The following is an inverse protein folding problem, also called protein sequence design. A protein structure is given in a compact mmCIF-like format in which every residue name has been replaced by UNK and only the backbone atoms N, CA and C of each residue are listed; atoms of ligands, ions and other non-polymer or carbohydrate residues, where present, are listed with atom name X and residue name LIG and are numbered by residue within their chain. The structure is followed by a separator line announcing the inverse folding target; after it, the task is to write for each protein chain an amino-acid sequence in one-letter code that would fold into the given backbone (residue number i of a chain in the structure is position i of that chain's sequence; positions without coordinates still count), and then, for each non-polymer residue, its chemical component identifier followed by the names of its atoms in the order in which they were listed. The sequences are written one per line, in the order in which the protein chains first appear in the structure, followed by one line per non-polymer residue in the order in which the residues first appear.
data_IF_137620744709
#
_entry.id   IF_137620744709
#
_cell.length_a   1.000
_cell.length_b   1.000
_cell.length_c   1.000
_cell.angle_alpha   90.00
_cell.angle_beta   90.00
_cell.angle_gamma   90.00
#
_symmetry.space_group_name_H-M   'P 1'
#
loop_
_entity.id
_entity.type
_entity.pdbx_description
1 polymer ?
#
# COMPACT_ATOMS: atom_id res chain seq x y z
N UNK A 1 34.74 -24.76 9.89
CA UNK A 1 33.77 -24.99 9.00
C UNK A 1 32.73 -25.11 9.64
N UNK A 2 31.39 -24.17 9.61
CA UNK A 2 31.45 -22.85 8.53
C UNK A 2 30.97 -23.47 7.22
N UNK A 3 29.88 -24.01 6.70
CA UNK A 3 29.19 -23.38 5.66
C UNK A 3 27.91 -24.40 5.31
N UNK A 4 27.01 -22.82 4.76
CA UNK A 4 25.72 -23.64 4.41
C UNK A 4 24.23 -23.53 5.30
N UNK A 5 24.33 -22.69 5.66
CA UNK A 5 22.94 -21.25 5.80
C UNK A 5 22.43 -21.08 4.54
N UNK A 6 22.16 -21.87 3.94
CA UNK A 6 21.45 -21.38 2.42
C UNK A 6 20.70 -22.22 2.17
N UNK A 7 18.95 -22.36 2.79
CA UNK A 7 17.95 -22.52 1.88
C UNK A 7 16.82 -21.96 2.81
N UNK A 8 17.06 -21.13 3.27
CA UNK A 8 16.05 -20.07 3.13
C UNK A 8 15.66 -20.08 1.73
N UNK A 9 14.54 -20.72 0.96
CA UNK A 9 14.23 -20.65 -0.31
C UNK A 9 12.95 -19.46 0.20
N UNK A 10 13.30 -18.22 0.29
CA UNK A 10 12.17 -17.09 -0.28
C UNK A 10 11.25 -18.00 -1.23
N UNK A 11 9.85 -18.19 -0.78
CA UNK A 11 9.09 -18.09 -1.59
C UNK A 11 8.52 -16.99 -1.27
N UNK A 12 8.73 -15.64 -2.07
CA UNK A 12 7.89 -14.59 -2.29
C UNK A 12 6.64 -15.14 -3.34
N UNK A 13 5.76 -15.60 -2.87
CA UNK A 13 4.33 -15.74 -3.50
C UNK A 13 3.97 -14.56 -3.76
N UNK A 14 5.11 -13.74 -4.87
CA UNK A 14 4.64 -12.55 -5.20
C UNK A 14 2.93 -12.59 -5.97
N UNK A 15 2.06 -12.60 -5.10
CA UNK A 15 0.52 -12.92 -6.03
C UNK A 15 -0.26 -11.50 -5.79
N UNK A 16 -1.15 -11.78 -7.30
CA UNK A 16 -1.35 -10.42 -7.10
C UNK A 16 -2.65 -10.38 -6.22
N UNK A 17 -3.08 -11.09 -5.31
CA UNK A 17 -4.32 -11.22 -4.64
C UNK A 17 -3.87 -10.09 -3.22
N UNK A 18 -3.09 -9.62 -3.18
CA UNK A 18 -2.91 -8.36 -2.32
C UNK A 18 -3.53 -7.12 -2.77
N UNK A 19 -3.49 -7.21 -4.23
CA UNK A 19 -4.19 -5.69 -4.83
C UNK A 19 -5.52 -6.35 -4.99
N UNK A 20 -6.04 -7.47 -5.46
CA UNK A 20 -7.53 -7.92 -5.61
C UNK A 20 -8.02 -7.40 -4.77
N UNK A 21 -7.89 -7.99 -3.62
CA UNK A 21 -8.42 -7.71 -2.23
C UNK A 21 -8.58 -6.21 -1.77
N UNK A 22 -7.60 -5.29 -2.32
CA UNK A 22 -8.36 -4.02 -1.79
C UNK A 22 -8.80 -3.41 -3.25
N UNK A 23 -9.02 -3.80 -3.94
CA UNK A 23 -9.45 -3.24 -5.49
C UNK A 23 -10.91 -3.78 -5.32
N UNK A 24 -11.17 -5.14 -4.74
CA UNK A 24 -12.22 -5.70 -4.79
C UNK A 24 -13.87 -4.50 -3.92
N UNK A 25 -13.41 -4.67 -2.95
CA UNK A 25 -14.11 -3.26 -1.75
C UNK A 25 -14.12 -1.67 -2.31
N UNK A 26 -13.67 -1.57 -3.78
CA UNK A 26 -13.84 -0.41 -4.34
C UNK A 26 -15.54 0.05 -5.29
N UNK A 27 -15.24 0.76 -5.64
CA UNK A 27 -16.70 0.76 -6.66
C UNK A 27 -15.82 0.45 -8.19
N UNK A 28 -16.58 -0.07 -8.64
CA UNK A 28 -15.83 -0.43 -10.28
C UNK A 28 -15.26 0.64 -10.80
N UNK A 29 -15.68 1.61 -10.85
CA UNK A 29 -15.53 3.19 -11.80
C UNK A 29 -13.93 3.62 -10.99
N UNK A 30 -13.68 2.75 -9.95
CA UNK A 30 -12.39 3.62 -9.43
C UNK A 30 -11.22 2.37 -9.16
N UNK A 31 -11.74 1.30 -9.43
CA UNK A 31 -10.74 0.39 -9.33
C UNK A 31 -9.52 -0.07 -10.36
N UNK A 32 -9.29 0.94 -11.35
CA UNK A 32 -8.43 0.92 -12.59
C UNK A 32 -7.51 1.90 -12.05
N UNK A 33 -8.00 2.95 -11.38
CA UNK A 33 -7.04 4.35 -10.38
C UNK A 33 -6.35 3.61 -9.19
N UNK A 34 -7.32 3.20 -8.30
CA UNK A 34 -6.46 2.18 -7.33
C UNK A 34 -5.61 1.28 -7.74
N UNK A 35 -5.80 0.47 -8.27
CA UNK A 35 -4.99 -0.48 -8.94
C UNK A 35 -3.63 -0.10 -9.95
N UNK A 36 -3.44 1.06 -10.39
CA UNK A 36 -2.50 2.14 -10.84
C UNK A 36 -1.86 2.55 -9.69
N UNK A 37 -2.42 3.53 -8.45
CA UNK A 37 -2.37 3.57 -7.62
C UNK A 37 -1.12 2.77 -6.64
N UNK A 38 -2.14 1.66 -6.37
CA UNK A 38 -1.29 0.74 -5.66
C UNK A 38 0.22 0.07 -6.50
N UNK A 39 0.26 -0.02 -7.99
CA UNK A 39 1.44 -0.21 -8.21
C UNK A 39 2.60 0.77 -7.67
N UNK A 40 1.71 2.07 -7.92
CA UNK A 40 3.10 3.16 -7.91
C UNK A 40 3.45 3.02 -6.67
N UNK A 41 2.92 2.75 -5.85
CA UNK A 41 3.30 2.47 -4.06
C UNK A 41 4.69 1.30 -4.33
N UNK A 42 3.74 0.27 -4.57
CA UNK A 42 4.46 -0.90 -4.50
C UNK A 42 6.14 -0.67 -4.99
N UNK A 43 5.92 -0.08 -6.34
CA UNK A 43 7.39 0.34 -7.15
C UNK A 43 8.42 1.48 -6.63
N UNK A 44 7.44 1.96 -5.84
CA UNK A 44 8.54 3.15 -4.56
C UNK A 44 8.79 2.36 -3.21
N UNK A 45 8.78 1.24 -3.23
CA UNK A 45 8.97 0.48 -1.73
C UNK A 45 8.00 0.20 -1.04
N UNK A 46 6.58 1.34 -1.29
CA UNK A 46 5.84 0.75 -0.01
C UNK A 46 5.32 -0.28 0.11
N UNK A 47 4.90 -1.22 1.14
CA UNK A 47 4.57 -1.76 1.43
C UNK A 47 3.64 -2.06 2.78
N UNK A 48 2.39 -3.03 2.80
CA UNK A 48 1.66 -3.35 3.73
C UNK A 48 1.34 -4.51 3.99
N UNK A 49 1.19 -4.96 5.04
CA UNK A 49 0.91 -5.65 6.20
C UNK A 49 -0.81 -6.67 5.78
N UNK A 50 -0.84 -7.88 5.97
CA UNK A 50 -2.27 -8.51 5.99
C UNK A 50 -3.54 -7.64 6.31
N UNK A 51 -3.10 -6.74 7.46
CA UNK A 51 -4.32 -6.20 8.40
C UNK A 51 -4.10 -4.84 7.54
N UNK A 52 -3.52 -4.72 6.69
CA UNK A 52 -3.23 -3.03 5.96
C UNK A 52 -2.67 -2.15 6.92
N UNK A 53 -1.68 -2.23 7.62
CA UNK A 53 -1.05 -1.32 7.89
C UNK A 53 0.04 -1.01 7.18
N UNK A 54 0.09 0.44 6.75
CA UNK A 54 1.57 0.56 5.38
C UNK A 54 2.73 0.48 6.05
N UNK A 55 4.04 0.49 5.40
CA UNK A 55 5.23 0.51 5.87
C UNK A 55 6.09 1.21 4.63
N UNK A 56 6.62 2.26 5.16
CA UNK A 56 8.20 2.77 3.90
C UNK A 56 9.10 2.82 5.29
N UNK A 57 9.93 2.54 4.32
CA UNK A 57 11.46 2.31 4.89
C UNK A 57 12.24 1.84 5.96
N UNK A 58 11.43 1.07 6.63
CA UNK A 58 11.45 0.55 8.03
C UNK A 58 10.62 1.11 8.68
N UNK A 59 9.96 1.68 8.66
CA UNK A 59 8.66 2.58 9.21
C UNK A 59 7.62 2.37 9.07
N UNK A 60 7.01 2.06 10.40
CA UNK A 60 5.25 1.28 10.15
C UNK A 60 4.19 3.06 10.29
N UNK A 61 3.48 3.13 9.59
CA UNK A 61 2.53 3.89 9.61
C UNK A 61 1.26 3.70 10.49
N UNK A 62 1.50 3.60 11.76
CA UNK A 62 0.56 3.35 13.40
C UNK A 62 -0.93 3.58 12.78
N UNK A 63 -1.66 2.34 13.30
CA UNK A 63 -3.19 2.61 13.14
C UNK A 63 -3.46 2.83 11.42
N UNK A 64 -2.65 2.81 10.29
CA UNK A 64 -3.29 2.77 9.18
C UNK A 64 -4.00 1.56 8.50
N UNK A 65 -4.84 2.45 7.68
CA UNK A 65 -5.40 0.88 6.66
C UNK A 65 -4.83 1.44 5.40
N UNK A 66 -4.68 0.87 4.24
CA UNK A 66 -4.42 0.92 3.07
C UNK A 66 -5.14 1.16 1.82
N UNK A 67 -6.44 0.21 2.30
CA UNK A 67 -7.99 0.31 1.80
C UNK A 67 -8.10 1.82 1.76
N UNK A 68 -8.39 2.48 3.35
CA UNK A 68 -9.40 3.53 3.49
C UNK A 68 -8.21 4.83 3.13
N UNK A 69 -7.17 4.67 2.98
CA UNK A 69 -5.89 5.20 2.35
C UNK A 69 -5.68 5.54 0.94
N UNK A 70 -5.67 4.47 0.46
CA UNK A 70 -5.70 4.35 -1.32
C UNK A 70 -7.34 4.73 -1.50
N UNK A 71 -8.94 4.09 -1.44
CA UNK A 71 -9.87 4.80 -1.09
C UNK A 71 -9.95 6.13 -1.26
N UNK A 72 -9.61 7.16 0.16
CA UNK A 72 -9.56 8.69 0.04
C UNK A 72 -8.87 9.04 -1.08
N UNK A 73 -7.74 8.77 -1.96
CA UNK A 73 -7.09 9.42 -2.78
C UNK A 73 -8.03 9.05 -4.26
N UNK A 74 -8.53 7.84 -4.38
CA UNK A 74 -9.38 7.85 -5.42
C UNK A 74 -10.68 8.40 -5.60
N UNK A 75 -11.41 8.59 -4.51
CA UNK A 75 -12.71 9.21 -4.64
C UNK A 75 -12.78 10.85 -5.29
N UNK A 76 -13.52 11.02 -5.89
CA UNK A 76 -14.15 12.53 -6.39
C UNK A 76 -14.45 13.30 -5.79
N UNK A 77 -14.60 13.22 -4.56
CA UNK A 77 -15.18 14.70 -3.73
C UNK A 77 -13.97 14.32 -2.69
N UNK A 78 -13.93 15.65 -2.00
CA UNK A 78 -12.93 15.87 -0.44
C UNK A 78 -13.66 14.93 0.54
N UNK A 79 -12.88 15.01 1.95
CA UNK A 79 -13.81 13.84 2.79
C UNK A 79 -13.48 15.08 3.76
N UNK A 80 -14.53 14.88 4.54
CA UNK A 80 -15.10 15.70 6.19
C UNK A 80 -13.95 14.94 6.92
N UNK A 81 -13.47 13.90 7.06
CA UNK A 81 -12.38 13.36 8.25
C UNK A 81 -11.25 12.58 6.73
N UNK A 82 -10.32 12.88 7.12
CA UNK A 82 -9.20 11.90 7.17
C UNK A 82 -8.99 10.74 8.06
N UNK A 83 -8.51 9.99 6.47
CA UNK A 83 -8.23 8.25 7.41
C UNK A 83 -7.17 8.61 8.47
N UNK A 84 -6.99 7.43 9.51
CA UNK A 84 -5.94 7.14 10.40
C UNK A 84 -4.42 6.76 9.26
N UNK A 85 -3.45 8.00 9.87
CA UNK A 85 -2.06 7.50 9.53
C UNK A 85 -2.55 8.69 7.80
N UNK A 86 -3.21 9.32 7.82
CA UNK A 86 -2.93 9.93 6.37
C UNK A 86 -1.83 11.00 6.07
N UNK A 87 -1.54 11.68 7.66
CA UNK A 87 -0.20 12.85 7.01
C UNK A 87 1.04 12.16 7.02
N UNK A 88 1.01 11.01 7.37
CA UNK A 88 2.06 10.43 7.48
C UNK A 88 2.54 9.73 5.98
N UNK A 89 0.81 9.17 5.42
CA UNK A 89 1.35 8.64 4.27
C UNK A 89 1.65 9.93 3.17
N UNK A 90 0.89 11.07 3.53
CA UNK A 90 0.98 11.88 2.24
C UNK A 90 2.24 12.56 2.28
N UNK A 91 3.49 12.41 3.46
CA UNK A 91 4.59 12.19 2.98
C UNK A 91 5.40 11.18 2.72
N UNK A 92 4.83 10.33 2.75
CA UNK A 92 5.40 9.00 1.55
C UNK A 92 4.82 9.27 0.47
N UNK A 93 3.51 9.49 0.23
CA UNK A 93 3.65 9.97 -1.56
C UNK A 93 4.61 10.69 -2.34
N UNK A 94 4.61 11.78 -1.69
CA UNK A 94 5.51 12.85 -1.97
C UNK A 94 7.35 12.17 -2.08
N UNK A 95 7.41 11.37 -1.27
CA UNK A 95 8.47 10.60 -1.29
C UNK A 95 8.60 9.79 -2.50
N UNK A 96 7.80 9.16 -2.68
CA UNK A 96 7.74 7.92 -3.90
C UNK A 96 7.12 8.83 -4.99
N UNK A 97 7.03 9.95 -5.81
CA UNK A 97 6.92 11.09 -6.57
C UNK A 97 5.47 10.12 -7.29
N UNK A 98 4.48 10.29 -5.94
CA UNK A 98 2.86 9.55 -6.50
C UNK A 98 2.17 11.01 -6.34
N UNK A 99 1.81 11.65 -7.33
CA UNK A 99 1.16 13.18 -7.24
C UNK A 99 -0.18 12.91 -7.00
N UNK A 100 -0.37 13.68 -5.46
CA UNK A 100 -2.00 13.51 -4.53
C UNK A 100 -2.37 14.93 -4.94
#
# INVERSE_FOLDING_TARGET
MIEDSVKQKKEIVDSDDGFQNIVSVLPKSRSSKALLLLHKLKDGGVTWSDNGVVSFEGRSIEDSNIIDLVYDLVRSSRSTTEPKGWEEFVKVLKQVNVPC
#
